data_IF_877787633249
#
_entry.id   IF_877787633249
#
_cell.length_a   1.000
_cell.length_b   1.000
_cell.length_c   1.000
_cell.angle_alpha   90.00
_cell.angle_beta   90.00
_cell.angle_gamma   90.00
#
_symmetry.space_group_name_H-M   'P 1'
#
loop_
_entity.id
_entity.type
_entity.pdbx_description
1 polymer ?
#
# COMPACT_ATOMS: atom_id res chain seq x y z
N UNK A 1 19.17 39.91 22.68
CA UNK A 1 18.08 39.99 22.17
C UNK A 1 18.45 38.50 21.33
N UNK A 2 17.97 37.12 21.82
CA UNK A 2 17.71 36.61 20.86
C UNK A 2 16.44 36.30 20.30
N UNK A 3 16.20 36.81 19.17
CA UNK A 3 15.69 36.68 18.85
C UNK A 3 15.89 36.11 17.28
N UNK A 4 15.93 34.94 17.61
CA UNK A 4 16.46 33.86 16.20
C UNK A 4 14.96 33.33 16.20
N UNK A 5 14.29 34.06 15.18
CA UNK A 5 13.69 32.98 14.27
C UNK A 5 14.44 32.07 13.08
N UNK A 6 14.43 30.27 13.27
CA UNK A 6 14.80 29.84 12.17
C UNK A 6 15.02 30.71 10.93
N UNK A 7 13.66 31.14 10.33
CA UNK A 7 13.87 31.14 9.10
C UNK A 7 14.00 33.25 8.79
N UNK A 8 14.20 33.79 9.70
CA UNK A 8 15.05 34.89 9.65
C UNK A 8 16.65 35.41 9.78
N UNK A 9 17.27 34.09 9.69
CA UNK A 9 18.54 34.28 10.30
C UNK A 9 19.39 33.62 9.79
N UNK A 10 18.21 32.68 8.50
CA UNK A 10 19.03 32.18 6.98
C UNK A 10 20.35 33.25 6.80
N UNK A 11 19.67 34.65 6.64
CA UNK A 11 20.62 35.48 5.57
C UNK A 11 22.08 35.71 6.67
N UNK A 12 21.94 35.33 7.66
CA UNK A 12 23.17 35.92 8.82
C UNK A 12 24.26 35.02 9.20
N UNK A 13 23.70 33.79 8.53
CA UNK A 13 24.83 32.75 8.39
C UNK A 13 25.70 32.70 10.11
N UNK A 14 24.34 32.84 11.31
CA UNK A 14 24.99 32.05 12.80
C UNK A 14 25.31 30.67 12.37
N UNK A 15 26.46 30.47 13.87
CA UNK A 15 26.71 29.11 14.29
C UNK A 15 25.80 28.53 14.72
N UNK A 16 25.36 27.15 14.07
CA UNK A 16 23.88 26.26 14.56
C UNK A 16 22.97 26.66 13.89
N UNK A 17 22.63 27.68 12.47
CA UNK A 17 21.60 28.34 11.89
C UNK A 17 21.02 26.92 10.65
N UNK A 18 20.38 26.73 10.89
CA UNK A 18 19.47 25.94 9.52
C UNK A 18 17.95 26.16 9.30
N UNK A 19 17.57 26.13 8.11
CA UNK A 19 16.51 26.01 7.80
C UNK A 19 16.30 24.66 7.45
N UNK A 20 15.82 24.80 8.41
CA UNK A 20 15.27 23.01 8.72
C UNK A 20 13.47 23.02 8.34
N UNK A 21 12.85 23.61 8.07
CA UNK A 21 11.61 23.84 7.08
C UNK A 21 11.89 23.80 5.88
N UNK A 22 13.27 24.51 5.47
CA UNK A 22 13.26 24.63 3.93
C UNK A 22 14.12 23.22 3.45
N UNK A 23 15.32 22.78 4.29
CA UNK A 23 15.72 21.57 3.77
C UNK A 23 14.64 20.54 3.54
N UNK A 24 13.56 20.22 4.39
CA UNK A 24 13.00 18.70 4.95
C UNK A 24 11.16 19.25 4.17
N UNK A 25 11.16 20.25 3.26
CA UNK A 25 9.70 20.58 2.56
C UNK A 25 9.69 19.45 1.10
N UNK A 26 10.82 18.55 0.92
CA UNK A 26 10.37 17.97 -0.22
C UNK A 26 10.97 16.35 -0.17
N UNK A 27 10.97 16.12 1.23
CA UNK A 27 10.72 15.03 2.29
C UNK A 27 9.55 14.46 3.05
N UNK A 28 8.66 15.40 3.42
CA UNK A 28 8.07 15.40 4.33
C UNK A 28 6.42 16.10 3.85
N UNK A 29 5.41 15.72 4.47
CA UNK A 29 3.72 15.97 3.56
C UNK A 29 3.58 17.16 4.26
N UNK A 30 4.35 17.43 5.55
CA UNK A 30 3.88 19.38 6.11
C UNK A 30 5.30 19.96 6.83
N UNK A 31 5.24 21.05 7.00
CA UNK A 31 6.38 21.42 7.78
C UNK A 31 5.76 22.38 8.86
N UNK A 32 6.06 22.50 9.83
CA UNK A 32 5.43 23.57 10.68
C UNK A 32 7.04 24.82 11.49
N UNK A 33 7.34 26.09 11.69
CA UNK A 33 7.66 26.64 12.08
C UNK A 33 7.18 27.26 13.36
N UNK A 34 7.47 26.98 14.36
CA UNK A 34 6.36 27.39 15.77
C UNK A 34 7.14 29.23 16.10
N UNK A 35 6.21 29.92 15.79
CA UNK A 35 6.69 31.61 16.25
C UNK A 35 6.08 32.27 17.29
N UNK A 36 4.50 31.36 17.79
CA UNK A 36 4.36 31.91 19.50
C UNK A 36 4.21 30.47 19.92
N UNK A 37 4.06 30.41 21.55
CA UNK A 37 3.98 29.25 22.14
C UNK A 37 2.42 28.54 22.21
N UNK A 38 1.53 30.00 22.38
CA UNK A 38 0.24 29.15 22.12
C UNK A 38 -0.13 28.43 20.74
N UNK A 39 0.94 28.51 20.14
CA UNK A 39 0.16 27.87 18.93
C UNK A 39 0.59 26.26 19.01
N UNK A 40 1.43 25.73 19.92
CA UNK A 40 2.19 25.24 19.85
C UNK A 40 1.30 23.87 20.14
N UNK A 41 0.35 24.17 20.77
CA UNK A 41 -0.26 22.72 20.97
C UNK A 41 -1.36 22.25 20.23
N UNK A 42 -1.77 23.12 19.11
CA UNK A 42 -2.35 22.82 18.03
C UNK A 42 -1.91 22.76 17.09
N UNK A 43 -0.86 23.00 16.77
CA UNK A 43 0.28 22.67 15.78
C UNK A 43 1.11 21.35 16.12
N UNK A 44 1.00 20.76 17.55
CA UNK A 44 1.33 19.50 17.50
C UNK A 44 0.16 18.42 17.02
N UNK A 45 -1.14 18.58 17.60
CA UNK A 45 -1.93 18.12 17.05
C UNK A 45 -2.42 17.84 15.78
N UNK A 46 -2.08 19.06 14.96
CA UNK A 46 -2.40 19.31 13.39
C UNK A 46 -1.13 18.29 12.92
N UNK A 47 0.02 18.76 13.28
CA UNK A 47 0.99 17.48 12.59
C UNK A 47 1.02 16.10 12.69
N UNK A 48 0.56 15.83 14.30
CA UNK A 48 0.08 13.98 14.23
C UNK A 48 -1.61 14.04 13.12
N UNK A 49 -2.65 14.35 13.35
CA UNK A 49 -3.34 14.35 12.16
C UNK A 49 -2.91 14.36 10.44
N UNK A 50 -1.97 15.11 10.47
CA UNK A 50 -1.21 14.92 8.76
C UNK A 50 -0.63 13.96 8.83
N UNK A 51 0.17 13.70 9.88
CA UNK A 51 0.97 12.54 9.34
C UNK A 51 0.11 11.35 9.10
N UNK A 52 -0.63 10.89 9.93
CA UNK A 52 -1.51 9.88 10.10
C UNK A 52 -2.11 9.60 9.64
N UNK A 53 -3.16 10.76 8.78
CA UNK A 53 -4.44 10.40 7.89
C UNK A 53 -3.88 10.32 6.63
N UNK A 54 -5.18 9.86 5.77
CA UNK A 54 -4.74 9.82 4.41
C UNK A 54 -3.40 9.00 4.27
N UNK A 55 -2.39 9.46 2.70
CA UNK A 55 -1.46 8.40 2.84
C UNK A 55 -0.32 8.66 3.92
N UNK A 56 -0.18 7.67 5.01
CA UNK A 56 0.84 7.98 6.10
C UNK A 56 2.18 8.40 5.57
N UNK A 57 2.71 9.35 6.27
CA UNK A 57 4.20 10.05 5.77
C UNK A 57 4.58 11.29 6.85
N UNK A 58 5.92 11.17 6.92
CA UNK A 58 6.73 12.21 8.20
C UNK A 58 6.00 13.82 7.65
N UNK A 59 6.46 14.39 8.80
CA UNK A 59 6.49 15.67 8.83
C UNK A 59 7.35 16.32 10.31
N UNK A 60 7.32 17.68 9.92
CA UNK A 60 8.44 18.36 10.74
C UNK A 60 7.29 19.61 11.35
N UNK A 61 7.88 19.38 12.43
CA UNK A 61 7.36 20.79 13.75
C UNK A 61 9.20 21.22 14.59
N UNK A 62 9.52 22.49 13.55
CA UNK A 62 10.39 23.42 14.15
C UNK A 62 10.33 23.95 15.17
N UNK A 63 10.56 23.61 16.65
CA UNK A 63 10.45 24.42 17.75
C UNK A 63 11.93 25.40 18.13
N UNK A 64 11.84 26.40 17.82
CA UNK A 64 13.15 27.42 18.09
C UNK A 64 13.03 27.39 19.72
N UNK A 65 14.87 27.93 19.72
CA UNK A 65 14.82 27.79 21.13
C UNK A 65 14.34 28.96 21.97
N UNK A 66 14.32 29.84 21.82
CA UNK A 66 13.01 30.82 22.60
C UNK A 66 11.48 30.71 22.63
N UNK A 67 10.81 29.63 22.11
CA UNK A 67 10.02 29.28 22.28
C UNK A 67 9.79 28.30 22.96
N UNK A 68 11.03 27.35 23.03
CA UNK A 68 10.92 26.06 23.59
C UNK A 68 11.34 26.54 25.74
N UNK A 69 11.91 28.30 25.59
CA UNK A 69 12.14 28.90 26.94
C UNK A 69 10.82 29.40 27.48
N UNK A 70 9.70 29.80 26.54
CA UNK A 70 8.36 30.42 27.05
C UNK A 70 7.12 29.47 27.96
N UNK A 71 6.65 30.06 28.57
CA UNK A 71 5.83 29.73 29.46
C UNK A 71 4.43 29.68 28.79
N UNK A 72 3.31 29.06 28.21
CA UNK A 72 2.36 29.21 27.88
C UNK A 72 1.48 28.06 28.52
N UNK A 73 -0.26 27.96 28.28
CA UNK A 73 -0.95 27.30 28.98
C UNK A 73 -1.89 26.60 27.62
N UNK A 74 -1.55 25.21 28.01
CA UNK A 74 -1.59 23.79 27.26
C UNK A 74 -3.46 23.98 26.87
N UNK A 75 -3.75 24.30 25.49
CA UNK A 75 -5.35 24.35 25.34
C UNK A 75 -5.32 23.20 24.34
N UNK A 76 -5.74 21.75 24.80
CA UNK A 76 -6.14 21.22 23.72
C UNK A 76 -7.37 21.58 22.37
N UNK A 77 -7.03 21.28 21.35
CA UNK A 77 -8.32 21.41 20.49
C UNK A 77 -9.87 20.51 21.05
N UNK A 78 -10.85 20.86 20.66
CA UNK A 78 -12.19 20.44 20.83
C UNK A 78 -11.94 19.48 19.43
N UNK A 79 -11.59 19.89 18.09
CA UNK A 79 -11.54 19.08 17.10
C UNK A 79 -10.33 19.84 16.61
N UNK A 80 -9.39 18.61 16.07
CA UNK A 80 -8.86 18.39 15.16
C UNK A 80 -8.52 18.55 13.53
N UNK A 81 -8.47 19.91 13.19
CA UNK A 81 -8.29 20.59 11.35
C UNK A 81 -7.39 21.01 10.69
N UNK A 82 -7.16 20.26 9.83
CA UNK A 82 -5.78 21.33 8.80
C UNK A 82 -6.78 22.34 7.97
N UNK A 83 -6.52 23.36 7.94
CA UNK A 83 -7.06 24.59 7.08
C UNK A 83 -6.91 24.31 5.01
N UNK A 84 -5.87 23.21 4.83
CA UNK A 84 -6.05 22.87 3.68
C UNK A 84 -5.64 21.69 3.14
N UNK A 85 -5.87 20.38 4.19
CA UNK A 85 -5.64 19.06 4.29
C UNK A 85 -7.01 17.89 4.35
N UNK A 86 -7.37 17.41 3.65
CA UNK A 86 -8.82 16.85 3.75
C UNK A 86 -8.70 15.88 2.88
N UNK A 87 -8.29 14.49 3.22
CA UNK A 87 -8.43 13.84 2.47
C UNK A 87 -9.54 12.95 2.45
N UNK A 88 -9.78 12.72 0.77
CA UNK A 88 -11.20 11.94 0.45
C UNK A 88 -10.66 10.14 1.17
N UNK A 89 -11.86 10.27 1.92
CA UNK A 89 -11.78 8.28 2.44
C UNK A 89 -13.04 8.38 2.08
N UNK A 90 -14.28 8.78 1.32
CA UNK A 90 -15.31 7.67 0.34
C UNK A 90 -15.21 8.07 -0.95
N UNK A 91 -15.06 6.66 -1.82
CA UNK A 91 -14.75 6.98 -3.48
C UNK A 91 -17.07 7.12 -3.84
N UNK A 92 -16.98 7.75 -4.82
CA UNK A 92 -18.19 7.68 -5.58
C UNK A 92 -19.11 6.16 -5.51
N UNK A 93 -19.67 6.44 -5.73
CA UNK A 93 -20.64 5.29 -5.57
C UNK A 93 -21.42 4.98 -6.85
N UNK A 94 -21.24 5.43 -8.10
CA UNK A 94 -21.36 5.44 -9.66
C UNK A 94 -20.20 4.81 -9.81
N UNK A 95 -19.16 5.61 -10.10
CA UNK A 95 -17.75 5.10 -10.20
C UNK A 95 -17.71 3.55 -9.29
N UNK A 96 -17.71 3.08 -8.30
CA UNK A 96 -17.58 1.51 -7.52
C UNK A 96 -18.66 1.07 -8.40
N UNK A 97 -19.59 1.53 -8.94
CA UNK A 97 -20.42 0.65 -9.68
C UNK A 97 -20.03 0.37 -11.35
N UNK A 98 -19.62 1.44 -11.26
CA UNK A 98 -18.63 1.57 -12.89
C UNK A 98 -17.25 -0.17 -12.81
N UNK A 99 -16.63 0.38 -11.40
CA UNK A 99 -15.64 -0.91 -11.53
C UNK A 99 -16.33 -2.01 -11.62
N UNK A 100 -17.53 -2.16 -10.67
CA UNK A 100 -18.32 -3.94 -10.32
C UNK A 100 -18.46 -4.38 -11.84
N UNK A 101 -18.84 -3.42 -12.75
CA UNK A 101 -19.61 -3.49 -14.01
C UNK A 101 -17.89 -3.92 -14.74
N UNK A 102 -17.26 -4.12 -14.84
CA UNK A 102 -15.98 -4.31 -15.46
C UNK A 102 -15.70 -5.68 -14.99
N UNK A 103 -15.43 -5.46 -13.10
CA UNK A 103 -15.15 -7.14 -12.39
C UNK A 103 -16.49 -8.16 -13.17
N UNK A 104 -17.89 -7.97 -13.33
CA UNK A 104 -18.67 -9.09 -13.46
C UNK A 104 -18.49 -9.27 -14.99
N UNK A 105 -17.98 -8.67 -15.96
CA UNK A 105 -17.47 -8.79 -17.33
C UNK A 105 -15.95 -9.74 -17.48
N UNK A 106 -15.03 -9.66 -16.81
CA UNK A 106 -14.22 -10.26 -16.62
C UNK A 106 -14.06 -11.66 -16.97
N UNK A 107 -12.66 -12.01 -17.74
CA UNK A 107 -12.43 -13.08 -18.15
C UNK A 107 -11.28 -14.16 -17.62
N UNK A 108 -10.28 -13.24 -17.95
CA UNK A 108 -9.18 -13.01 -17.06
C UNK A 108 -8.43 -12.46 -15.89
N UNK A 109 -9.02 -11.92 -14.83
CA UNK A 109 -9.07 -10.89 -13.94
C UNK A 109 -8.15 -11.03 -13.44
N UNK A 110 -7.46 -10.26 -12.32
CA UNK A 110 -6.27 -10.18 -11.48
C UNK A 110 -6.60 -9.29 -10.57
N UNK A 111 -6.38 -9.53 -9.17
CA UNK A 111 -6.44 -8.60 -7.90
C UNK A 111 -4.98 -8.29 -7.71
N UNK A 112 -4.35 -6.84 -7.36
CA UNK A 112 -3.23 -6.71 -7.48
C UNK A 112 -2.94 -6.00 -6.12
N UNK A 113 -2.71 -6.56 -4.66
CA UNK A 113 -3.05 -5.75 -3.66
C UNK A 113 -1.39 -5.35 -2.98
N UNK A 114 -1.26 -3.69 -2.57
CA UNK A 114 0.34 -3.25 -2.16
C UNK A 114 -0.22 -2.63 -0.47
N UNK A 115 0.80 -2.49 0.13
CA UNK A 115 1.03 -1.95 1.37
C UNK A 115 -0.84 -0.39 1.98
N UNK A 116 -0.87 -0.34 0.69
CA UNK A 116 -2.30 0.25 1.02
C UNK A 116 -3.45 -0.49 1.98
N UNK A 117 -3.66 -1.47 1.37
CA UNK A 117 -4.47 -2.33 2.42
C UNK A 117 -4.15 -2.38 4.04
N UNK A 118 -3.03 -2.73 3.99
CA UNK A 118 -2.42 -2.94 4.87
C UNK A 118 -2.92 -1.43 6.35
N UNK A 119 -2.33 -0.22 5.87
CA UNK A 119 -2.22 1.05 5.97
C UNK A 119 -3.97 1.27 6.26
N UNK A 120 -4.72 1.01 5.57
CA UNK A 120 -6.05 1.18 5.88
C UNK A 120 -6.29 0.90 7.03
N UNK A 121 -5.93 -0.79 7.89
CA UNK A 121 -6.19 -1.04 8.87
C UNK A 121 -6.57 -2.45 8.67
N UNK A 122 -7.33 -3.57 9.92
CA UNK A 122 -7.14 -5.08 9.97
C UNK A 122 -8.71 -5.22 9.18
N UNK A 123 -9.75 -4.20 9.20
CA UNK A 123 -11.23 -3.83 8.51
C UNK A 123 -11.01 -3.60 6.82
N UNK A 124 -9.89 -3.27 6.52
CA UNK A 124 -9.91 -3.79 4.85
C UNK A 124 -9.43 -4.54 4.34
N UNK A 125 -8.49 -5.13 5.21
CA UNK A 125 -8.03 -6.73 5.14
C UNK A 125 -8.69 -7.51 4.98
N UNK A 126 -9.77 -7.81 6.06
CA UNK A 126 -11.22 -8.60 5.81
C UNK A 126 -12.08 -8.37 4.80
N UNK A 127 -12.07 -7.22 4.56
CA UNK A 127 -12.95 -7.09 3.51
C UNK A 127 -12.34 -7.47 1.81
N UNK A 128 -11.08 -7.24 1.49
CA UNK A 128 -10.31 -7.64 0.89
C UNK A 128 -10.10 -9.48 0.83
N UNK A 129 -9.79 -9.77 1.67
CA UNK A 129 -10.52 -11.30 1.91
C UNK A 129 -11.63 -11.85 1.70
N UNK A 130 -12.76 -11.30 1.74
CA UNK A 130 -14.08 -11.30 1.80
C UNK A 130 -14.07 -11.33 0.29
N UNK A 131 -13.71 -9.78 -0.33
CA UNK A 131 -14.16 -9.52 -1.80
C UNK A 131 -13.59 -10.87 -2.89
N UNK A 132 -12.20 -11.20 -2.38
CA UNK A 132 -11.49 -11.82 -3.06
C UNK A 132 -11.94 -13.48 -3.51
N UNK A 133 -12.85 -13.90 -2.01
CA UNK A 133 -13.51 -15.24 -2.31
C UNK A 133 -14.75 -15.08 -2.43
N UNK A 134 -15.43 -13.91 -2.58
CA UNK A 134 -16.80 -13.87 -3.15
C UNK A 134 -16.88 -13.99 -4.93
N UNK A 135 -15.58 -13.50 -5.13
CA UNK A 135 -15.39 -13.65 -6.71
C UNK A 135 -14.73 -14.47 -7.35
N UNK A 136 -13.74 -15.37 -6.37
CA UNK A 136 -13.26 -16.61 -6.84
C UNK A 136 -11.74 -16.06 -7.78
N UNK A 137 -11.35 -14.98 -8.08
CA UNK A 137 -10.44 -14.15 -8.67
C UNK A 137 -9.18 -14.35 -8.13
N UNK A 138 -7.74 -14.50 -8.83
CA UNK A 138 -6.35 -15.11 -8.44
C UNK A 138 -5.96 -13.65 -7.32
N UNK A 139 -5.00 -13.73 -6.67
CA UNK A 139 -4.56 -12.79 -6.16
C UNK A 139 -3.07 -12.54 -5.90
N UNK A 140 -2.73 -11.35 -6.43
CA UNK A 140 -0.99 -11.12 -6.43
C UNK A 140 -0.83 -9.84 -5.39
N UNK A 141 0.61 -10.16 -4.71
CA UNK A 141 0.66 -8.75 -4.47
C UNK A 141 2.28 -7.70 -4.27
N UNK A 142 2.30 -6.92 -3.66
CA UNK A 142 3.58 -5.93 -3.48
C UNK A 142 4.38 -7.07 -2.44
N UNK A 143 6.14 -6.33 -2.61
CA UNK A 143 6.64 -7.02 -1.20
C UNK A 143 5.48 -6.17 0.06
N UNK A 144 5.33 -5.07 0.34
CA UNK A 144 4.59 -4.23 0.84
C UNK A 144 3.02 -4.56 1.65
N UNK A 145 2.35 -5.28 0.49
CA UNK A 145 0.87 -6.08 0.64
C UNK A 145 1.05 -7.53 1.14
N UNK A 146 2.36 -7.95 1.47
CA UNK A 146 2.39 -9.30 1.82
C UNK A 146 1.56 -9.20 3.63
N UNK A 147 0.57 -10.46 3.20
CA UNK A 147 0.01 -10.67 4.42
C UNK A 147 -1.44 -10.32 4.56
N UNK A 148 -1.48 -9.60 3.63
CA UNK A 148 -2.59 -8.62 3.45
C UNK A 148 -4.08 -10.10 3.22
N UNK A 149 -3.49 -10.54 1.93
CA UNK A 149 -4.43 -11.85 1.91
C UNK A 149 -3.36 -13.12 1.78
N UNK A 150 -3.62 -14.18 2.78
CA UNK A 150 -2.89 -15.55 3.25
C UNK A 150 -2.08 -16.39 1.79
N UNK A 151 -0.72 -16.14 2.50
CA UNK A 151 -0.02 -16.74 1.55
C UNK A 151 -0.03 -17.93 1.45
N UNK A 152 -0.81 -18.69 1.96
CA UNK A 152 -1.09 -20.48 1.75
C UNK A 152 -2.33 -20.53 1.24
N UNK A 153 -2.84 -19.73 1.00
CA UNK A 153 -4.36 -19.70 -0.02
C UNK A 153 -4.33 -20.28 -1.21
N UNK A 154 -5.07 -20.74 -1.89
CA UNK A 154 -5.27 -21.01 -3.22
C UNK A 154 -5.34 -20.14 -4.27
N UNK A 155 -5.61 -19.28 -4.10
CA UNK A 155 -6.01 -17.71 -4.80
C UNK A 155 -4.88 -17.02 -4.58
N UNK A 156 -3.92 -17.21 -3.90
CA UNK A 156 -2.68 -16.31 -3.61
C UNK A 156 -1.67 -17.09 -5.04
N UNK A 157 -1.27 -16.62 -6.01
CA UNK A 157 -0.12 -17.17 -6.78
C UNK A 157 0.91 -16.35 -6.60
N UNK A 158 1.44 -15.63 -5.63
CA UNK A 158 2.43 -15.08 -5.03
C UNK A 158 2.76 -13.80 -5.28
N UNK A 159 3.65 -13.45 -4.84
CA UNK A 159 4.44 -11.78 -5.10
C UNK A 159 4.49 -11.62 -6.35
N UNK A 160 4.34 -10.39 -6.76
CA UNK A 160 4.33 -9.94 -8.62
C UNK A 160 6.22 -9.09 -8.57
N UNK A 161 6.65 -9.12 -9.73
CA UNK A 161 7.53 -8.07 -10.33
C UNK A 161 9.07 -8.76 -10.28
N UNK A 162 10.04 -8.17 -10.19
CA UNK A 162 11.66 -8.65 -10.74
C UNK A 162 11.50 -9.84 -9.54
N UNK A 163 11.27 -10.45 -8.57
CA UNK A 163 11.62 -10.99 -7.35
C UNK A 163 10.10 -11.37 -7.22
N UNK A 164 9.35 -12.05 -7.54
CA UNK A 164 7.90 -12.60 -7.96
C UNK A 164 7.69 -13.97 -8.87
N UNK A 165 6.63 -14.35 -8.41
CA UNK A 165 6.70 -15.89 -8.72
C UNK A 165 6.29 -15.65 -10.41
N UNK A 166 6.70 -16.97 -11.45
CA UNK A 166 6.57 -16.65 -13.05
C UNK A 166 4.79 -16.59 -13.09
N UNK A 167 4.09 -17.07 -12.36
CA UNK A 167 2.62 -17.53 -12.80
C UNK A 167 2.02 -15.96 -12.82
N UNK A 168 2.41 -15.40 -11.19
CA UNK A 168 2.19 -13.85 -11.05
C UNK A 168 2.64 -12.75 -12.17
N UNK A 169 3.46 -13.24 -12.64
CA UNK A 169 4.02 -12.00 -13.69
C UNK A 169 3.06 -12.23 -14.71
N UNK A 170 3.09 -13.41 -15.70
CA UNK A 170 2.60 -14.04 -16.30
C UNK A 170 1.11 -13.98 -16.74
N UNK A 171 0.44 -13.87 -15.57
CA UNK A 171 -1.10 -13.47 -14.88
C UNK A 171 -1.06 -12.16 -15.20
N UNK A 172 -0.74 -11.43 -14.62
CA UNK A 172 -0.53 -9.84 -15.20
C UNK A 172 -0.40 -9.33 -16.23
N UNK A 173 0.59 -9.74 -16.95
CA UNK A 173 0.90 -9.80 -18.19
C UNK A 173 -0.01 -10.07 -18.75
N UNK A 174 -1.00 -11.10 -18.97
CA UNK A 174 -2.14 -11.83 -19.76
C UNK A 174 -3.62 -11.33 -19.33
N UNK A 175 -3.69 -10.79 -18.32
CA UNK A 175 -5.04 -10.38 -17.26
C UNK A 175 -5.44 -9.07 -18.81
N UNK A 176 -7.28 -9.31 -18.74
CA UNK A 176 -7.94 -8.71 -19.19
C UNK A 176 -8.73 -7.39 -18.40
N UNK A 177 -8.46 -7.98 -17.26
CA UNK A 177 -9.25 -6.91 -16.45
C UNK A 177 -7.72 -7.00 -14.84
N UNK A 178 -7.41 -5.86 -14.44
CA UNK A 178 -6.37 -5.32 -13.46
C UNK A 178 -7.09 -4.75 -12.39
N UNK A 179 -7.31 -5.00 -11.24
CA UNK A 179 -7.70 -4.31 -9.89
C UNK A 179 -6.46 -4.20 -8.88
N UNK A 180 -6.17 -3.43 -8.83
CA UNK A 180 -5.21 -2.43 -8.18
C UNK A 180 -5.98 -1.87 -6.86
N UNK A 181 -5.18 -2.71 -5.74
CA UNK A 181 -5.89 -1.89 -4.20
C UNK A 181 -4.06 -1.97 -3.74
N UNK A 182 -4.55 -0.12 -3.36
CA UNK A 182 -3.58 0.59 -2.43
C UNK A 182 -1.90 0.03 -2.87
N UNK A 183 -1.55 -0.36 -4.26
CA UNK A 183 -0.41 -0.72 -4.87
C UNK A 183 0.17 0.99 -5.58
N UNK A 184 1.32 1.33 -5.78
CA UNK A 184 1.69 2.50 -6.44
C UNK A 184 2.01 2.29 -7.82
N UNK A 185 2.04 1.18 -8.46
CA UNK A 185 2.81 0.85 -9.66
C UNK A 185 4.25 1.45 -9.97
N UNK A 186 4.96 0.95 -8.62
CA UNK A 186 6.55 1.12 -8.66
C UNK A 186 6.81 0.82 -9.53
N UNK A 187 8.02 1.15 -9.92
CA UNK A 187 9.31 0.68 -11.59
C UNK A 187 9.66 -0.69 -10.80
N UNK A 188 9.83 -1.54 -9.87
CA UNK A 188 10.44 -2.82 -9.76
C UNK A 188 9.11 -3.75 -9.74
N UNK A 189 7.88 -3.26 -10.10
CA UNK A 189 6.99 -3.71 -10.69
C UNK A 189 6.27 -3.90 -11.75
N UNK A 190 6.43 -2.65 -12.44
CA UNK A 190 6.23 -2.58 -13.80
C UNK A 190 7.24 -3.04 -14.99
N UNK A 191 8.47 -2.53 -14.38
CA UNK A 191 9.48 -2.71 -15.39
C UNK A 191 9.33 -1.40 -16.72
N UNK A 192 9.10 -2.29 -17.79
CA UNK A 192 9.24 -1.10 -19.05
C UNK A 192 7.43 -1.20 -18.94
N UNK A 193 6.76 -0.08 -19.11
CA UNK A 193 5.76 0.76 -18.90
C UNK A 193 4.82 0.06 -20.02
N UNK A 194 5.49 0.79 -20.84
CA UNK A 194 5.07 0.62 -22.44
C UNK A 194 4.08 -1.33 -22.34
N UNK A 195 4.57 -2.26 -21.59
CA UNK A 195 4.55 -3.61 -21.76
C UNK A 195 3.93 -4.16 -20.73
N UNK A 196 3.68 -3.09 -19.70
CA UNK A 196 3.33 -3.46 -18.06
C UNK A 196 1.44 -3.74 -18.83
N UNK A 197 0.89 -4.98 -18.67
CA UNK A 197 -0.26 -5.51 -18.60
C UNK A 197 -0.99 -4.56 -19.83
N UNK A 198 -0.65 -4.70 -20.92
CA UNK A 198 -0.98 -3.82 -22.11
C UNK A 198 -2.44 -4.68 -22.43
N UNK A 199 -3.09 -5.71 -22.38
CA UNK A 199 -4.37 -5.84 -22.69
C UNK A 199 -5.25 -5.41 -21.76
N UNK A 200 -5.20 -5.38 -20.21
CA UNK A 200 -6.09 -5.03 -19.36
C UNK A 200 -6.74 -3.40 -19.04
N UNK A 201 -8.14 -3.63 -18.63
CA UNK A 201 -8.30 -2.91 -18.27
C UNK A 201 -7.72 -2.52 -16.78
N UNK A 202 -7.94 -1.16 -16.08
CA UNK A 202 -7.11 -1.09 -14.92
C UNK A 202 -8.32 -0.60 -13.89
N UNK A 203 -8.34 -0.99 -12.77
CA UNK A 203 -9.43 -0.21 -11.99
C UNK A 203 -7.94 -0.06 -10.91
N UNK A 204 -7.88 1.17 -10.29
CA UNK A 204 -7.30 1.63 -9.42
C UNK A 204 -7.93 2.35 -8.02
N UNK A 205 -7.48 1.55 -6.83
CA UNK A 205 -8.02 2.09 -5.49
C UNK A 205 -7.17 2.91 -4.76
N UNK A 206 -7.12 3.64 -3.89
CA UNK A 206 -5.99 4.75 -3.75
C UNK A 206 -6.36 5.34 -2.84
N UNK A 207 -5.87 5.90 -1.73
CA UNK A 207 -6.42 7.06 -0.77
C UNK A 207 -5.99 8.52 -1.43
N UNK A 208 -4.91 8.00 -1.92
CA UNK A 208 -3.67 9.18 -2.27
C UNK A 208 -4.64 9.49 -3.87
N UNK A 209 -5.19 10.76 -4.24
CA UNK A 209 -4.92 10.98 -5.60
C UNK A 209 -4.34 11.06 -6.85
N UNK A 210 -2.99 11.80 -6.04
CA UNK A 210 -1.45 11.61 -6.52
C UNK A 210 -0.60 10.70 -7.34
N UNK A 211 -1.48 9.60 -6.81
CA UNK A 211 -0.79 7.80 -7.05
C UNK A 211 -1.64 7.46 -8.42
N UNK A 212 -3.03 8.22 -8.88
CA UNK A 212 -3.82 8.57 -9.73
C UNK A 212 -3.11 8.63 -11.26
N UNK A 213 -3.15 8.03 -12.26
CA UNK A 213 -2.49 7.84 -13.75
C UNK A 213 -0.96 8.74 -13.27
N UNK A 214 -0.39 8.30 -12.41
CA UNK A 214 1.16 8.84 -12.18
C UNK A 214 1.99 8.02 -13.25
N UNK A 215 1.58 6.77 -13.05
CA UNK A 215 3.05 6.21 -14.01
C UNK A 215 2.44 4.94 -14.88
N UNK A 216 1.03 4.71 -14.61
CA UNK A 216 0.02 3.62 -14.99
C UNK A 216 -1.17 4.38 -15.74
N UNK A 217 -1.84 4.69 -16.69
CA UNK A 217 -3.24 5.11 -16.81
C UNK A 217 -4.09 4.35 -16.47
N UNK A 218 -5.59 4.61 -15.69
CA UNK A 218 -6.51 3.49 -15.52
C UNK A 218 -7.31 4.11 -16.11
N UNK A 219 -8.22 2.92 -16.19
CA UNK A 219 -9.65 3.07 -16.91
C UNK A 219 -10.89 3.72 -15.65
N UNK A 220 -10.56 3.17 -14.67
CA UNK A 220 -11.29 3.93 -13.28
C UNK A 220 -10.95 3.52 -11.93
N UNK A 221 -10.88 4.82 -11.55
CA UNK A 221 -9.84 5.66 -10.73
C UNK A 221 -10.98 5.67 -9.11
N UNK A 222 -10.73 4.78 -8.49
CA UNK A 222 -11.52 5.15 -6.84
C UNK A 222 -10.75 5.74 -6.17
N UNK A 223 -10.62 7.09 -5.67
CA UNK A 223 -9.93 7.71 -4.47
C UNK A 223 -10.79 7.73 -3.33
N UNK A 224 -10.48 7.07 -2.53
CA UNK A 224 -10.66 6.89 -1.07
C UNK A 224 -9.95 5.48 0.07
N UNK A 225 -10.31 5.74 1.08
CA UNK A 225 -9.97 4.59 2.10
C UNK A 225 -10.20 3.36 1.64
N UNK A 226 -9.43 2.07 1.53
CA UNK A 226 -10.15 1.11 0.89
C UNK A 226 -10.75 0.20 1.88
N UNK A 227 -10.90 0.18 3.16
CA UNK A 227 -11.79 -0.23 3.65
C UNK A 227 -13.13 -0.05 3.53
N UNK A 228 -13.74 1.41 3.46
CA UNK A 228 -14.79 2.17 2.75
C UNK A 228 -15.48 1.69 1.73
N UNK A 229 -14.10 1.71 1.04
CA UNK A 229 -14.41 1.70 -0.78
C UNK A 229 -14.65 -0.08 -1.06
N UNK A 230 -14.00 -1.22 -0.25
CA UNK A 230 -13.99 -2.24 -0.53
C UNK A 230 -15.95 -2.37 0.23
N UNK A 231 -15.93 -1.87 1.24
CA UNK A 231 -17.00 -2.17 1.97
C UNK A 231 -18.40 -2.08 1.30
N UNK A 232 -18.46 -0.70 0.38
CA UNK A 232 -19.32 -0.35 -0.55
C UNK A 232 -19.55 -0.72 -2.13
N UNK A 233 -18.25 -1.28 -2.18
CA UNK A 233 -18.16 -2.39 -3.29
C UNK A 233 -18.87 -3.51 -3.10
N UNK A 234 -18.75 -4.07 -1.86
CA UNK A 234 -19.32 -5.38 -1.39
C UNK A 234 -20.38 -5.32 -0.94
N UNK A 235 -21.48 -4.45 -0.69
CA UNK A 235 -22.54 -3.77 -0.18
C UNK A 235 -23.51 -4.09 -1.56
N UNK A 236 -22.77 -3.55 -2.62
CA UNK A 236 -22.98 -2.90 -4.29
C UNK A 236 -23.20 -4.30 -5.04
N UNK A 237 -22.30 -4.90 -4.67
CA UNK A 237 -21.96 -6.20 -5.43
C UNK A 237 -23.32 -7.48 -5.17
N UNK A 238 -23.56 -7.18 -3.99
CA UNK A 238 -24.66 -8.13 -3.22
C UNK A 238 -25.94 -7.56 -3.27
N UNK A 239 -25.96 -6.51 -3.31
CA UNK A 239 -27.60 -5.91 -3.31
C UNK A 239 -27.75 -5.72 -5.17
N UNK A 240 -26.75 -5.53 -5.91
CA UNK A 240 -27.18 -5.70 -7.75
C UNK A 240 -27.22 -7.08 -8.39
N UNK A 241 -26.74 -8.32 -7.38
CA UNK A 241 -26.99 -9.80 -7.90
C UNK A 241 -26.00 -9.60 -8.92
N UNK A 242 -24.72 -9.18 -9.10
CA UNK A 242 -23.49 -9.18 -10.48
C UNK A 242 -23.35 -10.68 -10.22
N UNK A 243 -22.84 -10.92 -11.00
CA UNK A 243 -22.15 -12.91 -11.84
C UNK A 243 -20.87 -12.35 -12.45
N UNK A 244 -20.26 -13.64 -11.57
CA UNK A 244 -19.00 -13.54 -12.30
C UNK A 244 -19.48 -14.92 -14.13
N UNK A 245 -18.15 -14.42 -14.51
CA UNK A 245 -18.14 -15.58 -16.11
C UNK A 245 -18.00 -16.84 -15.37
N UNK A 246 -18.25 -17.79 -14.52
CA UNK A 246 -17.80 -18.91 -14.32
C UNK A 246 -16.83 -19.79 -14.97
N UNK A 247 -17.26 -20.39 -16.28
CA UNK A 247 -16.44 -20.66 -17.59
C UNK A 247 -15.04 -20.34 -17.93
N UNK A 248 -15.32 -19.28 -18.01
CA UNK A 248 -14.07 -18.20 -18.10
C UNK A 248 -12.73 -18.06 -17.28
N UNK A 249 -13.60 -17.71 -15.80
CA UNK A 249 -12.54 -17.92 -14.84
C UNK A 249 -11.60 -19.04 -14.96
N UNK A 250 -12.81 -20.15 -15.12
CA UNK A 250 -12.32 -22.25 -14.84
C UNK A 250 -11.02 -21.88 -15.61
N UNK A 251 -11.06 -21.24 -16.85
CA UNK A 251 -10.00 -21.80 -17.83
C UNK A 251 -8.98 -20.74 -17.85
N UNK A 252 -9.29 -19.45 -17.18
CA UNK A 252 -8.43 -18.82 -16.60
C UNK A 252 -6.92 -19.36 -15.31
N UNK A 253 -7.88 -20.17 -14.66
CA UNK A 253 -7.37 -20.70 -13.71
C UNK A 253 -6.53 -21.98 -13.99
N UNK A 254 -6.94 -23.07 -15.20
CA UNK A 254 -6.37 -23.92 -16.08
C UNK A 254 -4.92 -23.27 -16.23
N UNK A 255 -4.79 -21.96 -16.67
CA UNK A 255 -4.06 -21.36 -17.41
C UNK A 255 -2.75 -20.77 -16.51
N UNK A 256 -3.35 -20.39 -15.47
CA UNK A 256 -2.74 -20.19 -14.30
C UNK A 256 -1.95 -21.17 -13.41
N UNK A 257 -2.40 -22.35 -13.25
CA UNK A 257 -1.92 -23.49 -12.71
C UNK A 257 -0.77 -24.12 -13.64
N UNK A 258 -0.95 -24.12 -14.93
CA UNK A 258 -0.29 -24.54 -15.87
C UNK A 258 1.16 -23.84 -16.05
N UNK A 259 0.69 -22.72 -15.70
CA UNK A 259 2.08 -21.85 -15.19
C UNK A 259 2.83 -22.00 -14.02
N UNK A 260 1.98 -22.50 -13.10
CA UNK A 260 2.59 -23.17 -11.86
C UNK A 260 3.18 -24.41 -11.56
N UNK A 261 3.47 -25.12 -13.05
CA UNK A 261 3.96 -26.34 -13.28
C UNK A 261 5.38 -25.90 -12.97
N UNK A 262 5.73 -25.02 -13.78
CA UNK A 262 6.80 -24.58 -13.93
C UNK A 262 7.98 -24.12 -12.78
N UNK A 263 7.30 -24.27 -11.48
CA UNK A 263 7.71 -24.23 -10.28
C UNK A 263 9.21 -23.03 -10.07
N UNK A 264 8.97 -21.78 -10.34
CA UNK A 264 9.65 -21.22 -10.36
C UNK A 264 10.55 -20.56 -9.30
N UNK A 265 10.36 -20.95 -7.97
CA UNK A 265 10.95 -21.05 -7.01
C UNK A 265 11.32 -22.11 -6.37
N UNK A 266 11.47 -23.66 -7.39
CA UNK A 266 12.10 -24.50 -6.67
C UNK A 266 13.87 -24.40 -6.52
N UNK A 267 14.23 -24.92 -5.63
CA UNK A 267 15.58 -24.97 -5.59
C UNK A 267 15.83 -26.85 -4.63
N UNK A 268 17.48 -27.09 -4.84
CA UNK A 268 17.42 -28.21 -4.29
C UNK A 268 18.11 -27.96 -3.10
N UNK A 269 17.95 -28.77 -2.12
CA UNK A 269 19.00 -28.68 -0.64
C UNK A 269 20.15 -29.33 -1.12
N UNK A 270 21.48 -29.08 -0.16
CA UNK A 270 22.68 -29.71 -0.28
C UNK A 270 22.77 -30.39 0.67
N UNK A 271 23.80 -31.30 0.76
CA UNK A 271 24.16 -32.13 1.41
C UNK A 271 25.15 -31.25 3.30
N UNK A 272 25.93 -30.61 2.36
CA UNK A 272 27.26 -30.03 2.48
C UNK A 272 26.94 -28.34 3.03
N UNK A 273 25.92 -27.69 2.57
CA UNK A 273 25.12 -26.27 2.69
C UNK A 273 23.88 -26.23 2.83
N UNK A 274 23.44 -25.21 4.24
CA UNK A 274 22.30 -24.78 4.30
C UNK A 274 21.49 -23.54 3.41
N UNK A 275 20.80 -24.08 1.99
CA UNK A 275 20.53 -22.85 1.41
C UNK A 275 19.36 -22.12 2.22
N UNK A 276 20.00 -20.25 1.76
CA UNK A 276 18.82 -19.74 2.36
C UNK A 276 17.62 -20.33 2.30
N UNK A 277 17.11 -20.40 1.16
CA UNK A 277 15.53 -20.76 0.90
C UNK A 277 14.79 -21.87 1.90
N UNK A 278 15.34 -22.93 1.82
CA UNK A 278 15.64 -23.58 3.09
C UNK A 278 15.35 -23.42 4.60
N UNK A 279 16.63 -22.21 4.77
CA UNK A 279 16.32 -21.52 6.15
C UNK A 279 14.99 -21.34 6.51
N UNK A 280 14.67 -20.07 4.97
CA UNK A 280 13.40 -19.37 5.44
C UNK A 280 12.27 -20.38 5.09
N UNK A 281 12.11 -21.21 4.65
CA UNK A 281 11.15 -22.07 4.64
C UNK A 281 10.74 -23.07 6.42
N UNK A 282 11.74 -23.38 6.47
CA UNK A 282 12.07 -23.99 7.91
C UNK A 282 11.40 -23.29 9.21
N UNK A 283 12.35 -21.66 9.04
CA UNK A 283 11.80 -20.91 10.08
C UNK A 283 10.16 -20.76 9.75
N UNK A 284 9.56 -20.57 8.74
CA UNK A 284 7.99 -20.36 8.66
C UNK A 284 7.46 -21.87 9.06
N UNK A 285 7.69 -22.91 9.09
CA UNK A 285 7.39 -24.25 9.43
C UNK A 285 7.23 -24.39 10.99
N UNK A 286 8.48 -23.65 11.34
CA UNK A 286 8.46 -23.36 13.37
C UNK A 286 7.40 -22.34 14.03
N UNK A 287 7.10 -21.53 13.02
CA UNK A 287 6.75 -20.12 13.45
C UNK A 287 5.15 -19.75 12.91
N UNK A 288 4.60 -20.74 11.84
CA UNK A 288 3.46 -20.72 11.44
C UNK A 288 2.40 -20.50 12.41
N UNK A 289 2.20 -20.97 13.34
CA UNK A 289 1.32 -21.11 14.41
C UNK A 289 1.57 -20.10 15.43
N UNK A 290 2.74 -19.12 15.42
CA UNK A 290 2.88 -18.65 16.80
C UNK A 290 2.39 -17.23 15.74
N UNK A 291 2.49 -15.90 17.05
CA UNK A 291 2.64 -14.66 16.66
C UNK A 291 3.34 -14.06 16.61
N UNK A 292 4.33 -14.11 15.30
CA UNK A 292 5.81 -13.46 15.16
C UNK A 292 5.90 -12.62 14.04
N UNK A 293 6.42 -11.62 14.21
CA UNK A 293 7.09 -10.65 13.76
C UNK A 293 8.35 -10.89 12.73
N UNK A 294 7.87 -10.98 11.21
CA UNK A 294 9.16 -11.10 10.61
C UNK A 294 9.79 -9.61 9.93
N UNK A 295 11.16 -9.74 10.86
CA UNK A 295 12.35 -7.97 10.13
C UNK A 295 13.04 -8.33 9.48
N UNK A 296 13.37 -7.73 8.20
CA UNK A 296 14.47 -7.58 7.78
C UNK A 296 15.36 -6.09 7.44
N UNK A 297 16.07 -6.64 6.66
CA UNK A 297 17.18 -5.55 6.23
C UNK A 297 16.60 -5.51 4.78
N UNK A 298 17.06 -4.27 4.26
CA UNK A 298 17.23 -4.60 2.49
C UNK A 298 18.49 -5.10 2.08
N UNK A 299 18.41 -6.48 1.08
CA UNK A 299 18.86 -7.32 0.51
C UNK A 299 18.47 -8.48 0.00
N UNK A 300 19.38 -9.54 -0.28
CA UNK A 300 18.75 -11.16 -1.05
C UNK A 300 17.76 -11.53 0.15
N UNK A 301 18.08 -11.55 1.07
CA UNK A 301 17.21 -12.15 2.26
C UNK A 301 16.27 -11.66 2.91
N UNK A 302 15.61 -10.03 2.19
CA UNK A 302 14.04 -9.78 2.42
C UNK A 302 13.87 -10.60 1.08
N UNK A 303 14.51 -10.56 0.19
CA UNK A 303 13.68 -11.50 -1.19
C UNK A 303 12.97 -12.49 -1.09
N UNK A 304 13.57 -13.45 0.15
CA UNK A 304 14.07 -15.12 -0.21
C UNK A 304 12.51 -15.31 1.45
N UNK A 305 12.82 -14.22 2.47
CA UNK A 305 11.78 -13.98 3.11
C UNK A 305 10.07 -13.65 2.97
N UNK A 306 10.92 -12.59 1.19
CA UNK A 306 9.07 -12.78 1.07
C UNK A 306 8.37 -13.99 -0.08
N UNK A 307 9.55 -14.43 -0.58
CA UNK A 307 9.07 -15.95 -1.66
C UNK A 307 9.20 -17.42 -1.03
N UNK A 308 9.74 -17.00 0.30
CA UNK A 308 9.28 -18.71 1.09
C UNK A 308 8.86 -18.95 2.73
N UNK A 309 8.75 -17.28 3.21
CA UNK A 309 8.01 -17.49 4.10
C UNK A 309 6.13 -16.82 3.69
N UNK A 310 5.19 -17.95 4.12
CA UNK A 310 4.09 -17.43 3.80
C UNK A 310 3.21 -16.84 5.15
N UNK A 311 3.27 -15.36 4.46
CA UNK A 311 2.59 -14.50 5.24
C UNK A 311 1.18 -14.76 5.54
N UNK A 312 0.52 -14.90 7.07
CA UNK A 312 -0.80 -15.07 6.89
C UNK A 312 -1.54 -13.58 7.33
N UNK A 313 -1.33 -13.02 7.94
CA UNK A 313 -1.23 -11.83 8.67
C UNK A 313 -0.48 -10.57 8.28
N UNK A 314 -0.60 -9.74 7.89
CA UNK A 314 0.12 -8.05 7.72
C UNK A 314 1.46 -8.08 8.93
#
# INVERSE_FOLDING_TARGET
HCTSSAASDVYKRQFQECDAVGITRPCTKHNWLVKNIDDLSRILHEAFYVASSGRPGPVLVDIPKDIQFQIGTYIGPETIKHKSYRPKLKANIDTIDEALKLISQAENPIFYTGGGVINSGNAAVQLLREFVRITGFPITSTLQGLGAYPGDDEQFIGMLGMHGTYEANMAMNKCDLMINIGARFDDRITGKIDDFSPYSKKIHIDIDPSSINKIVDVDVALVGDVAHVLEDAIKLWKSKVYKINKPSLKEWWKTIDKWKEKDSLKFENSKDTIKPQHAIQRLYELTKDKDAFITTEVGQHQMWAAQYYKFAKP
#
